data_IF_947029334786
#
_entry.id   IF_947029334786
#
_cell.length_a   1.000
_cell.length_b   1.000
_cell.length_c   1.000
_cell.angle_alpha   90.00
_cell.angle_beta   90.00
_cell.angle_gamma   90.00
#
_symmetry.space_group_name_H-M   'P 1'
#
loop_
_entity.id
_entity.type
_entity.pdbx_description
1 polymer ?
#
# COMPACT_ATOMS: atom_id res chain seq x y z
N UNK A 1 84.45 -16.64 24.17
CA UNK A 1 83.49 -16.20 23.37
C UNK A 1 82.22 -17.08 23.42
N UNK A 2 81.17 -16.08 24.24
CA UNK A 2 80.09 -17.13 24.48
C UNK A 2 79.13 -17.11 23.28
N UNK A 3 78.51 -18.53 23.02
CA UNK A 3 77.44 -18.73 22.46
C UNK A 3 75.97 -18.23 23.61
N UNK A 4 75.18 -17.59 22.24
CA UNK A 4 73.50 -17.62 22.99
C UNK A 4 72.91 -18.19 22.13
N UNK A 5 72.31 -19.29 22.60
CA UNK A 5 71.21 -19.77 21.92
C UNK A 5 69.74 -19.38 21.97
N UNK A 6 69.46 -18.96 20.58
CA UNK A 6 68.27 -18.65 20.15
C UNK A 6 66.93 -19.50 20.74
N UNK A 7 65.89 -18.48 20.62
CA UNK A 7 64.79 -19.27 20.76
C UNK A 7 63.87 -19.69 19.77
N UNK A 8 63.20 -20.84 19.76
CA UNK A 8 62.53 -21.04 18.69
C UNK A 8 61.18 -20.89 19.30
N UNK A 9 60.75 -19.57 17.95
CA UNK A 9 59.04 -19.80 17.44
C UNK A 9 58.33 -20.55 17.74
N UNK A 10 57.51 -21.35 18.63
CA UNK A 10 56.19 -21.65 17.87
C UNK A 10 55.19 -21.13 17.72
N UNK A 11 54.68 -21.09 16.66
CA UNK A 11 54.08 -20.38 15.92
C UNK A 11 52.28 -21.87 16.43
N UNK A 12 51.63 -20.96 17.63
CA UNK A 12 50.37 -21.41 17.66
C UNK A 12 49.62 -20.70 17.05
N UNK A 13 49.17 -21.84 16.04
CA UNK A 13 47.93 -21.08 15.21
C UNK A 13 46.67 -20.94 16.48
N UNK A 14 46.12 -19.79 16.20
CA UNK A 14 45.05 -19.62 17.71
C UNK A 14 43.81 -19.97 16.50
N UNK A 15 43.10 -21.00 15.79
CA UNK A 15 41.86 -21.12 15.15
C UNK A 15 41.35 -20.60 16.36
N UNK A 16 41.24 -19.41 15.56
CA UNK A 16 39.61 -18.53 15.95
C UNK A 16 38.06 -19.41 15.08
N UNK A 17 37.79 -20.40 15.80
CA UNK A 17 36.62 -20.91 15.71
C UNK A 17 35.20 -19.94 15.86
N UNK A 18 34.75 -18.98 14.82
CA UNK A 18 33.74 -18.48 14.30
C UNK A 18 32.70 -19.18 15.04
N UNK A 19 32.13 -18.91 15.62
CA UNK A 19 30.75 -19.42 16.12
C UNK A 19 29.83 -19.60 14.96
N UNK A 20 29.35 -20.88 14.80
CA UNK A 20 28.78 -21.22 13.13
C UNK A 20 27.53 -20.46 13.34
N UNK A 21 27.98 -18.99 12.38
CA UNK A 21 26.86 -18.64 11.63
C UNK A 21 25.68 -19.75 11.35
N UNK A 22 24.57 -19.57 12.26
CA UNK A 22 23.57 -20.22 11.78
C UNK A 22 22.80 -19.87 10.71
N UNK A 23 23.44 -20.68 9.52
CA UNK A 23 23.10 -20.83 8.21
C UNK A 23 21.29 -21.36 8.11
N UNK A 24 20.77 -20.38 8.79
CA UNK A 24 19.34 -21.09 8.81
C UNK A 24 18.72 -20.68 7.18
N UNK A 25 18.48 -21.53 6.66
CA UNK A 25 18.35 -21.60 5.48
C UNK A 25 17.14 -20.69 5.38
N UNK A 26 16.85 -20.13 4.12
CA UNK A 26 15.74 -19.09 3.70
C UNK A 26 14.43 -19.90 3.78
N UNK A 27 13.50 -19.60 4.55
CA UNK A 27 12.34 -20.24 4.80
C UNK A 27 11.68 -19.88 3.83
N UNK A 28 11.61 -20.93 2.88
CA UNK A 28 10.32 -20.94 1.77
C UNK A 28 9.32 -21.33 2.62
N UNK A 29 7.84 -20.73 1.73
CA UNK A 29 6.57 -20.56 2.27
C UNK A 29 6.18 -21.10 1.31
N UNK A 30 5.20 -22.24 1.25
CA UNK A 30 4.31 -22.36 1.05
C UNK A 30 2.95 -22.14 1.02
N UNK A 31 1.85 -22.30 -0.18
CA UNK A 31 -0.04 -21.84 0.21
C UNK A 31 0.04 -22.34 -1.45
N UNK A 32 -1.58 -22.10 -0.94
CA UNK A 32 -1.99 -22.74 -2.40
C UNK A 32 -2.10 -22.08 -3.86
N UNK A 33 -1.00 -20.56 -3.76
CA UNK A 33 -0.81 -19.70 -5.08
C UNK A 33 0.81 -20.01 -5.08
N UNK A 34 1.25 -20.89 -4.61
CA UNK A 34 2.80 -21.52 -4.96
C UNK A 34 3.69 -21.62 -3.69
N UNK A 35 4.91 -22.02 -4.08
CA UNK A 35 5.81 -21.76 -3.49
C UNK A 35 7.08 -20.68 -3.31
N UNK A 36 7.75 -19.87 -2.28
CA UNK A 36 7.63 -18.48 -2.43
C UNK A 36 9.54 -18.85 -1.98
N UNK A 37 10.05 -17.85 -2.45
CA UNK A 37 11.76 -18.06 -1.87
C UNK A 37 11.86 -16.70 -1.98
N UNK A 38 12.49 -16.63 -0.33
CA UNK A 38 12.55 -15.28 -0.05
C UNK A 38 14.06 -14.59 -0.35
N UNK A 39 13.98 -13.49 -0.67
CA UNK A 39 15.12 -12.16 -0.51
C UNK A 39 15.74 -12.31 0.84
N UNK A 40 16.97 -12.84 1.19
CA UNK A 40 17.61 -12.74 2.18
C UNK A 40 18.94 -11.78 2.20
N UNK A 41 18.85 -10.71 1.71
CA UNK A 41 19.91 -10.01 1.12
C UNK A 41 20.17 -8.76 2.17
N UNK A 42 18.86 -8.28 3.30
CA UNK A 42 18.87 -7.92 4.15
C UNK A 42 19.19 -9.16 5.86
N UNK A 43 20.30 -9.27 6.56
CA UNK A 43 20.38 -9.74 7.90
C UNK A 43 19.76 -9.61 8.77
N UNK A 44 19.05 -10.62 9.04
CA UNK A 44 17.59 -10.51 10.06
C UNK A 44 16.37 -10.16 9.70
N UNK A 45 16.39 -9.79 8.15
CA UNK A 45 14.92 -9.97 7.56
C UNK A 45 14.61 -10.66 6.56
N UNK A 46 13.49 -11.75 6.27
CA UNK A 46 13.08 -12.17 4.80
C UNK A 46 12.29 -11.32 4.23
N UNK A 47 12.31 -11.40 3.03
CA UNK A 47 11.51 -10.20 2.45
C UNK A 47 10.86 -11.36 1.15
N UNK A 48 9.71 -11.47 0.95
CA UNK A 48 8.99 -11.83 -0.44
C UNK A 48 7.90 -10.75 -0.84
N UNK A 49 8.77 -10.06 -2.12
CA UNK A 49 8.51 -9.29 -2.84
C UNK A 49 7.47 -9.93 -4.44
N UNK A 50 6.87 -9.02 -4.79
CA UNK A 50 6.15 -9.31 -5.49
C UNK A 50 4.92 -10.68 -5.97
N UNK A 51 4.27 -10.65 -4.81
CA UNK A 51 3.70 -11.30 -4.12
C UNK A 51 2.23 -11.21 -5.02
N UNK A 52 1.13 -11.74 -6.02
CA UNK A 52 0.15 -11.33 -6.46
C UNK A 52 -0.79 -11.62 -5.52
N UNK A 53 -2.07 -10.63 -5.30
CA UNK A 53 -2.84 -10.66 -4.66
C UNK A 53 -4.20 -10.65 -5.56
N UNK A 54 -4.20 -10.02 -6.82
CA UNK A 54 -5.17 -9.96 -7.65
C UNK A 54 -4.76 -11.04 -8.95
N UNK A 55 -5.79 -11.24 -9.73
CA UNK A 55 -5.56 -11.30 -11.23
C UNK A 55 -5.19 -9.82 -12.23
N UNK A 56 -4.12 -9.89 -13.32
CA UNK A 56 -3.38 -9.03 -13.76
C UNK A 56 -4.69 -8.14 -13.99
N UNK A 57 -5.41 -6.95 -13.88
CA UNK A 57 -6.26 -6.01 -14.17
C UNK A 57 -6.38 -5.38 -16.12
N UNK A 58 -5.94 -6.56 -16.73
CA UNK A 58 -5.66 -6.16 -18.48
C UNK A 58 -7.09 -6.49 -18.93
N UNK A 59 -7.05 -6.20 -19.90
CA UNK A 59 -7.65 -6.36 -21.37
C UNK A 59 -9.05 -6.08 -20.86
N UNK A 60 -10.09 -7.44 -20.28
CA UNK A 60 -11.54 -7.29 -20.50
C UNK A 60 -11.38 -6.93 -18.50
N UNK A 61 -10.46 -7.27 -18.02
CA UNK A 61 -10.23 -6.90 -16.41
C UNK A 61 -9.47 -5.09 -16.28
N UNK A 62 -9.41 -4.33 -17.34
CA UNK A 62 -9.38 -2.77 -17.06
C UNK A 62 -10.13 -2.36 -16.66
N UNK A 63 -10.02 -1.44 -15.66
CA UNK A 63 -11.17 -0.69 -15.21
C UNK A 63 -11.91 -1.11 -14.43
N UNK A 64 -12.36 -2.50 -14.19
CA UNK A 64 -12.72 -3.30 -13.28
C UNK A 64 -12.50 -3.43 -11.82
N UNK A 65 -13.12 -4.18 -11.07
CA UNK A 65 -13.22 -4.43 -9.80
C UNK A 65 -12.02 -5.34 -9.76
N UNK A 66 -10.60 -5.69 -8.66
CA UNK A 66 -10.05 -6.67 -9.10
C UNK A 66 -10.58 -8.19 -8.38
N UNK A 67 -10.22 -9.18 -9.35
CA UNK A 67 -10.41 -10.30 -9.29
C UNK A 67 -9.35 -11.40 -8.01
N UNK A 68 -10.12 -12.20 -7.44
CA UNK A 68 -9.04 -12.76 -6.57
C UNK A 68 -8.28 -13.53 -7.15
N UNK A 69 -6.35 -13.44 -7.16
CA UNK A 69 -5.50 -13.82 -7.76
C UNK A 69 -5.66 -15.75 -7.53
N UNK A 70 -6.23 -16.78 -8.42
CA UNK A 70 -6.89 -17.82 -8.36
C UNK A 70 -6.05 -18.87 -9.41
N UNK A 71 -5.51 -18.14 -10.31
CA UNK A 71 -4.52 -19.30 -11.29
C UNK A 71 -3.19 -19.28 -10.83
N UNK A 72 -2.69 -19.37 -9.57
CA UNK A 72 -1.77 -19.94 -9.12
C UNK A 72 -1.96 -21.37 -9.18
N UNK A 73 -0.42 -21.99 -8.99
CA UNK A 73 -0.25 -23.05 -8.55
C UNK A 73 0.57 -23.67 -7.46
N UNK A 74 0.11 -24.23 -6.67
CA UNK A 74 0.53 -24.76 -5.23
C UNK A 74 2.01 -25.58 -5.67
N UNK A 75 2.25 -26.12 -6.89
CA UNK A 75 3.62 -26.82 -7.31
C UNK A 75 4.54 -25.86 -7.93
N UNK A 76 3.96 -24.89 -8.28
CA UNK A 76 5.12 -23.18 -8.46
C UNK A 76 6.13 -23.13 -8.03
N UNK A 77 7.35 -23.39 -8.24
CA UNK A 77 7.91 -22.19 -7.06
C UNK A 77 8.20 -20.45 -7.95
N UNK A 78 7.86 -20.01 -7.08
CA UNK A 78 7.79 -18.38 -7.17
C UNK A 78 9.13 -17.83 -6.80
N UNK A 79 10.06 -16.92 -7.43
CA UNK A 79 10.80 -16.42 -7.25
C UNK A 79 10.69 -14.99 -6.49
N UNK A 80 10.33 -14.84 -5.24
CA UNK A 80 9.96 -13.92 -4.67
C UNK A 80 11.15 -12.37 -3.89
N UNK A 81 12.18 -12.75 -5.14
CA UNK A 81 13.57 -11.66 -4.55
C UNK A 81 13.36 -10.65 -5.12
N UNK A 82 12.16 -9.95 -6.34
CA UNK A 82 12.13 -8.93 -6.57
C UNK A 82 10.68 -8.57 -6.31
N UNK A 83 11.16 -7.02 -6.74
CA UNK A 83 9.58 -6.04 -6.55
C UNK A 83 8.95 -6.43 -7.76
N UNK A 84 7.78 -6.54 -7.02
CA UNK A 84 6.89 -6.45 -8.97
C UNK A 84 6.61 -4.96 -9.73
N UNK A 85 6.46 -5.01 -11.05
CA UNK A 85 6.45 -3.47 -10.99
C UNK A 85 5.00 -2.69 -10.72
N UNK A 86 5.25 -1.31 -10.71
CA UNK A 86 4.60 -0.42 -10.69
C UNK A 86 3.36 -0.26 -11.09
N UNK A 87 2.47 0.20 -10.76
CA UNK A 87 0.97 0.41 -11.72
C UNK A 87 1.19 1.23 -12.92
N UNK A 88 0.35 1.54 -13.58
CA UNK A 88 0.79 2.62 -14.87
C UNK A 88 0.29 3.24 -14.59
N UNK A 89 1.27 4.88 -14.48
CA UNK A 89 1.04 5.99 -13.94
C UNK A 89 1.90 7.32 -14.78
N UNK A 90 1.77 8.27 -14.48
CA UNK A 90 3.30 9.08 -14.94
C UNK A 90 4.70 8.51 -14.78
N UNK A 91 5.37 8.66 -15.71
CA UNK A 91 6.60 8.25 -15.56
C UNK A 91 7.46 9.19 -13.98
N UNK A 92 7.12 10.65 -14.21
CA UNK A 92 7.31 11.33 -13.48
C UNK A 92 7.47 10.83 -11.67
N UNK A 93 6.71 10.24 -11.07
CA UNK A 93 6.40 9.18 -9.98
C UNK A 93 7.21 8.25 -9.98
N UNK A 94 7.94 7.48 -11.00
CA UNK A 94 8.93 6.26 -10.94
C UNK A 94 9.00 5.49 -12.51
N UNK A 95 10.53 5.46 -12.91
CA UNK A 95 10.78 4.63 -14.05
C UNK A 95 11.54 3.24 -13.91
N UNK A 96 12.24 3.06 -12.56
CA UNK A 96 12.92 2.66 -12.28
C UNK A 96 12.67 0.73 -12.18
N UNK A 97 11.56 0.30 -12.04
CA UNK A 97 11.19 -1.16 -12.26
C UNK A 97 10.49 -1.11 -13.48
N UNK A 98 10.29 -0.53 -13.95
CA UNK A 98 8.87 -0.28 -15.27
C UNK A 98 7.81 -0.07 -14.72
N UNK A 99 6.53 0.23 -15.52
CA UNK A 99 5.31 0.13 -15.08
C UNK A 99 4.85 -0.67 -15.96
N UNK A 100 3.84 -1.36 -15.07
CA UNK A 100 2.82 -1.99 -16.27
C UNK A 100 1.19 -2.27 -15.31
N UNK A 101 0.32 -2.57 -15.86
CA UNK A 101 -1.21 -2.55 -15.68
C UNK A 101 -0.95 -4.30 -14.26
N UNK A 102 -0.09 -5.20 -14.94
CA UNK A 102 -0.18 -6.11 -14.08
C UNK A 102 0.80 -5.86 -13.07
N UNK A 103 0.30 -5.07 -11.98
CA UNK A 103 0.77 -4.12 -10.91
C UNK A 103 0.64 -4.71 -9.74
N UNK A 104 -0.76 -4.97 -9.43
CA UNK A 104 -1.35 -5.43 -8.54
C UNK A 104 -1.01 -6.85 -7.54
N UNK A 105 0.24 -6.47 -6.97
CA UNK A 105 1.26 -7.27 -5.82
C UNK A 105 1.49 -6.49 -5.02
N UNK A 106 2.02 -7.59 -3.72
CA UNK A 106 2.12 -6.89 -2.12
C UNK A 106 3.44 -7.62 -2.15
N UNK A 107 4.22 -6.76 -0.88
CA UNK A 107 5.44 -7.26 -0.47
C UNK A 107 5.80 -7.97 1.13
N UNK A 108 6.19 -8.71 1.53
CA UNK A 108 6.00 -9.62 3.16
C UNK A 108 7.37 -9.34 3.28
N UNK A 109 7.27 -8.47 4.57
CA UNK A 109 8.74 -8.22 5.54
C UNK A 109 8.47 -9.05 6.92
N UNK A 110 9.67 -10.11 7.20
CA UNK A 110 9.27 -10.48 8.54
C UNK A 110 10.74 -10.58 9.25
N UNK A 111 11.14 -10.80 10.37
CA UNK A 111 12.27 -11.51 10.69
C UNK A 111 12.68 -12.29 10.40
N UNK A 112 13.53 -12.80 9.85
CA UNK A 112 14.19 -14.21 9.83
C UNK A 112 14.40 -15.52 10.82
N UNK A 113 14.19 -14.90 12.13
CA UNK A 113 13.98 -15.59 13.14
C UNK A 113 13.29 -16.45 13.75
N UNK A 114 11.75 -16.35 12.43
CA UNK A 114 10.63 -16.97 12.61
C UNK A 114 10.54 -17.94 12.26
N UNK A 115 10.36 -19.19 12.50
CA UNK A 115 10.26 -21.03 11.80
C UNK A 115 9.06 -20.57 10.83
N UNK A 116 8.84 -20.86 9.49
CA UNK A 116 7.98 -20.93 8.72
C UNK A 116 6.56 -22.25 9.37
N UNK A 117 5.90 -22.17 9.83
CA UNK A 117 5.00 -22.97 10.21
C UNK A 117 4.72 -23.77 9.09
N UNK A 118 5.51 -25.42 9.29
CA UNK A 118 5.20 -26.17 8.10
C UNK A 118 4.24 -27.38 8.77
N UNK A 119 3.23 -26.68 9.59
CA UNK A 119 1.89 -27.69 9.98
C UNK A 119 0.91 -27.24 8.55
N UNK A 120 1.11 -28.13 7.81
CA UNK A 120 0.22 -28.43 6.63
C UNK A 120 -1.20 -28.77 7.56
N UNK A 121 -1.69 -28.80 8.56
CA UNK A 121 -2.74 -28.82 9.08
C UNK A 121 -3.93 -28.22 8.66
N UNK A 122 -4.39 -29.04 7.63
CA UNK A 122 -6.19 -28.89 7.22
C UNK A 122 -6.68 -27.54 7.26
N UNK A 123 -6.51 -27.03 6.05
CA UNK A 123 -7.69 -25.72 6.05
C UNK A 123 -8.75 -26.36 6.26
N UNK A 124 -9.63 -25.75 7.36
CA UNK A 124 -10.64 -25.79 7.69
C UNK A 124 -11.17 -24.71 8.28
N UNK A 125 -12.14 -24.04 7.53
CA UNK A 125 -12.77 -22.98 8.15
C UNK A 125 -12.78 -23.12 9.51
N UNK A 126 -12.18 -22.20 10.19
CA UNK A 126 -12.46 -21.74 11.72
C UNK A 126 -13.96 -21.78 11.86
N UNK A 127 -14.46 -22.42 12.15
CA UNK A 127 -15.67 -22.60 13.14
C UNK A 127 -15.22 -21.76 14.77
N UNK A 128 -15.78 -21.01 14.92
CA UNK A 128 -15.63 -20.62 16.48
C UNK A 128 -16.29 -21.60 16.79
N UNK A 129 -15.23 -22.70 17.52
CA UNK A 129 -16.05 -23.35 19.08
C UNK A 129 -14.79 -24.04 19.85
N UNK A 130 -14.84 -23.61 21.11
CA UNK A 130 -14.38 -24.26 22.29
C UNK A 130 -12.84 -25.28 22.05
N UNK A 131 -12.67 -24.74 23.71
CA UNK A 131 -11.86 -25.52 24.36
C UNK A 131 -10.11 -26.28 24.16
N UNK A 132 -9.87 -26.01 24.91
CA UNK A 132 -8.08 -26.34 24.94
C UNK A 132 -7.61 -26.88 24.57
N UNK A 133 -6.46 -26.65 23.62
CA UNK A 133 -5.68 -28.58 23.23
C UNK A 133 -4.19 -27.59 22.52
N UNK A 134 -3.46 -27.80 23.11
CA UNK A 134 -1.95 -26.71 22.71
C UNK A 134 -1.34 -27.55 20.86
N UNK A 135 -1.59 -26.16 20.09
CA UNK A 135 -0.64 -26.56 18.94
C UNK A 135 -0.68 -25.60 18.50
N UNK A 136 0.68 -24.98 18.30
CA UNK A 136 1.28 -23.91 17.83
C UNK A 136 0.99 -22.41 17.24
N UNK A 137 0.04 -21.98 17.87
CA UNK A 137 -0.84 -20.52 17.67
C UNK A 137 -0.29 -19.31 18.65
N UNK A 138 1.10 -19.69 19.36
CA UNK A 138 1.64 -19.02 20.17
C UNK A 138 2.86 -17.65 19.47
N UNK A 139 2.77 -18.14 18.53
CA UNK A 139 4.15 -17.45 17.10
C UNK A 139 3.57 -16.35 16.49
N UNK A 140 2.60 -16.29 16.33
CA UNK A 140 2.36 -15.28 15.22
C UNK A 140 2.63 -14.07 15.70
N UNK A 141 2.65 -13.20 14.33
CA UNK A 141 3.17 -11.78 14.62
C UNK A 141 1.83 -10.79 14.44
N UNK A 142 1.95 -9.85 15.48
CA UNK A 142 1.36 -8.70 14.40
C UNK A 142 1.26 -8.09 13.00
N UNK A 143 0.78 -7.99 11.99
CA UNK A 143 0.71 -7.41 10.96
C UNK A 143 0.37 -5.98 10.58
N UNK A 144 1.52 -5.35 10.09
CA UNK A 144 1.01 -3.63 9.72
C UNK A 144 1.20 -4.00 8.22
N UNK A 145 -0.09 -3.10 7.41
CA UNK A 145 -0.51 -3.44 6.43
C UNK A 145 -0.15 -2.00 5.87
N UNK A 146 0.62 -1.43 4.76
CA UNK A 146 1.12 -0.10 4.87
C UNK A 146 0.74 0.13 3.06
N UNK A 147 -0.44 1.12 2.92
CA UNK A 147 -0.69 2.29 1.81
C UNK A 147 0.19 3.09 1.65
N UNK A 148 0.53 3.33 0.58
CA UNK A 148 1.25 4.29 -0.10
C UNK A 148 0.64 5.65 -0.53
N UNK A 149 1.19 6.62 -0.50
CA UNK A 149 0.50 8.09 -0.38
C UNK A 149 0.99 8.45 -1.90
N UNK A 150 0.52 9.28 -3.25
CA UNK A 150 0.69 9.86 -4.28
C UNK A 150 -0.42 10.55 -5.04
N UNK A 151 -1.25 11.00 -4.33
CA UNK A 151 -2.66 12.17 -4.50
C UNK A 151 -3.77 10.59 -5.18
N UNK A 152 -3.28 9.64 -5.69
CA UNK A 152 -4.13 8.53 -5.95
C UNK A 152 -3.81 8.66 -7.69
N UNK A 153 -3.18 9.55 -8.39
CA UNK A 153 -2.36 9.57 -8.82
C UNK A 153 -1.11 8.68 -9.20
N UNK A 154 -0.06 8.64 -8.36
CA UNK A 154 0.58 7.93 -8.47
C UNK A 154 1.20 7.48 -7.34
N UNK A 155 2.32 6.74 -7.48
CA UNK A 155 3.37 5.78 -6.16
C UNK A 155 3.39 4.56 -6.61
N UNK A 156 4.20 3.61 -5.56
CA UNK A 156 4.97 2.79 -5.77
C UNK A 156 4.52 1.66 -4.24
N UNK A 157 4.62 0.65 -4.44
CA UNK A 157 5.04 0.30 -2.84
C UNK A 157 6.68 0.03 -2.31
N UNK A 158 7.59 -0.09 -3.78
CA UNK A 158 8.76 -0.28 -3.65
C UNK A 158 9.57 0.62 -3.19
N UNK A 159 9.40 1.96 -2.98
CA UNK A 159 9.62 3.36 -2.02
C UNK A 159 9.58 3.02 -0.78
N UNK A 160 8.84 1.65 -0.10
CA UNK A 160 8.68 1.91 1.06
C UNK A 160 9.20 0.44 1.55
N UNK A 161 10.42 -0.17 1.37
CA UNK A 161 11.15 -0.79 2.33
C UNK A 161 10.73 -1.15 3.44
N UNK A 162 10.03 -2.12 4.14
CA UNK A 162 9.70 -2.23 5.33
C UNK A 162 10.90 -3.10 6.38
N UNK A 163 11.77 -2.96 5.50
CA UNK A 163 12.69 -4.10 6.61
C UNK A 163 13.63 -2.96 7.94
N UNK A 164 13.80 -1.86 7.71
CA UNK A 164 14.39 -1.21 8.49
C UNK A 164 13.16 -0.67 10.04
N UNK A 165 12.01 -1.29 9.82
CA UNK A 165 10.63 -1.23 10.73
C UNK A 165 10.92 -2.34 11.25
N UNK A 166 10.90 -3.79 10.43
CA UNK A 166 10.88 -4.48 11.28
C UNK A 166 12.83 -5.22 12.00
N UNK A 167 13.42 -4.61 11.61
CA UNK A 167 14.77 -4.30 12.23
C UNK A 167 14.50 -3.73 13.12
N UNK A 168 13.77 -2.45 13.63
CA UNK A 168 13.51 -1.60 14.89
C UNK A 168 12.72 -2.56 15.96
N UNK A 169 11.40 -2.88 15.54
CA UNK A 169 10.66 -3.60 16.09
C UNK A 169 11.51 -4.84 17.02
N UNK A 170 12.62 -5.03 16.32
CA UNK A 170 13.64 -6.39 17.13
C UNK A 170 14.51 -5.14 17.90
N UNK A 171 14.48 -4.18 17.94
CA UNK A 171 15.08 -3.42 19.04
C UNK A 171 16.90 -3.77 18.22
N UNK A 172 17.05 -3.98 16.96
CA UNK A 172 18.28 -4.08 16.59
C UNK A 172 18.72 -2.92 15.57
N UNK A 173 17.95 -1.80 15.60
CA UNK A 173 18.58 -0.27 15.51
C UNK A 173 18.15 0.76 16.31
N UNK A 174 19.16 1.55 16.58
CA UNK A 174 19.02 2.74 17.48
C UNK A 174 17.66 3.29 17.28
N UNK A 175 16.54 3.85 18.26
CA UNK A 175 15.69 4.80 17.36
C UNK A 175 16.19 5.79 16.88
N UNK A 176 15.54 6.43 16.03
CA UNK A 176 15.65 7.24 14.50
C UNK A 176 15.63 9.21 16.03
N UNK A 177 17.09 9.47 15.28
CA UNK A 177 17.33 10.68 16.96
C UNK A 177 16.24 12.18 16.32
N UNK A 178 15.58 12.24 17.23
CA UNK A 178 14.17 13.33 17.77
C UNK A 178 14.15 14.42 17.04
N UNK A 179 13.59 14.58 16.29
CA UNK A 179 13.20 15.77 14.97
C UNK A 179 13.77 17.53 16.20
N UNK A 180 14.66 17.86 15.85
CA UNK A 180 15.23 19.22 16.66
C UNK A 180 15.78 19.03 18.08
N UNK A 181 16.38 19.48 18.69
CA UNK A 181 16.90 19.51 20.24
C UNK A 181 15.92 20.10 21.09
N UNK A 182 14.82 19.21 21.34
CA UNK A 182 13.97 19.34 22.44
C UNK A 182 15.36 19.15 23.24
N UNK A 183 15.34 20.48 24.19
CA UNK A 183 15.97 20.63 25.33
C UNK A 183 15.63 19.16 26.04
N UNK A 184 16.10 18.39 26.50
CA UNK A 184 15.71 17.23 27.29
C UNK A 184 16.46 17.55 28.70
N UNK A 185 16.07 18.11 29.86
CA UNK A 185 16.16 17.91 31.04
C UNK A 185 16.28 16.89 31.56
N UNK A 186 16.36 15.47 31.60
CA UNK A 186 16.04 14.51 31.59
C UNK A 186 17.54 13.19 31.90
N UNK A 187 17.97 13.11 32.07
CA UNK A 187 19.16 11.77 32.47
C UNK A 187 18.06 10.82 32.84
N UNK A 188 17.18 10.82 31.87
CA UNK A 188 16.36 9.20 32.00
C UNK A 188 17.19 8.09 30.88
N UNK A 189 18.23 7.16 31.43
CA UNK A 189 18.36 5.74 30.75
C UNK A 189 16.80 4.99 29.94
N UNK A 190 16.90 5.33 29.06
CA UNK A 190 15.34 4.87 28.50
C UNK A 190 15.52 3.44 28.55
N UNK A 191 15.61 2.98 29.01
CA UNK A 191 15.38 0.74 28.81
C UNK A 191 14.87 1.21 27.39
N UNK A 192 15.32 0.26 25.99
CA UNK A 192 15.06 0.49 25.08
C UNK A 192 13.65 -0.55 24.75
N UNK A 193 12.48 -0.34 24.59
CA UNK A 193 10.85 -0.84 24.98
C UNK A 193 11.43 -2.69 24.28
N UNK A 194 10.48 -3.55 25.11
CA UNK A 194 11.03 -4.64 24.72
C UNK A 194 10.51 -4.91 23.55
N UNK A 195 11.30 -5.57 22.61
CA UNK A 195 11.37 -6.11 21.30
C UNK A 195 9.77 -6.58 21.34
N UNK A 196 8.78 -5.76 19.88
CA UNK A 196 7.78 -5.72 19.95
C UNK A 196 7.58 -6.62 18.17
N UNK A 197 7.84 -7.48 17.36
CA UNK A 197 8.29 -8.01 16.89
C UNK A 197 7.04 -7.89 15.67
N UNK A 198 7.23 -7.15 14.50
CA UNK A 198 5.93 -6.81 13.79
C UNK A 198 6.17 -7.52 11.90
N UNK A 199 5.27 -8.05 11.51
CA UNK A 199 5.06 -8.49 9.98
C UNK A 199 4.63 -7.24 9.31
N UNK A 200 5.42 -7.05 8.24
CA UNK A 200 5.14 -5.42 7.65
C UNK A 200 4.61 -6.08 6.26
N UNK A 201 3.65 -5.55 5.55
CA UNK A 201 3.18 -5.56 4.34
C UNK A 201 2.99 -4.35 3.61
N UNK A 202 3.58 -3.94 2.46
CA UNK A 202 3.48 -3.40 1.50
C UNK A 202 3.04 -3.24 0.32
N UNK A 203 2.00 -2.40 -0.29
CA UNK A 203 0.97 -3.24 -2.18
C UNK A 203 0.95 -2.30 -2.74
N UNK A 204 0.91 -2.57 -4.09
CA UNK A 204 0.56 -1.79 -5.16
C UNK A 204 -1.26 -1.23 -5.37
N UNK A 205 -1.48 -0.91 -5.84
CA UNK A 205 -3.13 -0.50 -5.84
C UNK A 205 -3.26 0.17 -7.75
N UNK A 206 -4.03 0.38 -8.60
CA UNK A 206 -4.18 1.32 -9.24
C UNK A 206 -4.41 2.38 -8.99
N UNK A 207 -3.52 3.38 -9.41
CA UNK A 207 -3.78 4.79 -9.50
C UNK A 207 -4.27 5.37 -10.71
N UNK A 208 -4.62 6.81 -10.64
CA UNK A 208 -4.74 7.40 -12.22
C UNK A 208 -6.38 7.08 -12.49
N UNK A 209 -6.54 7.62 -13.80
CA UNK A 209 -7.30 7.01 -14.50
C UNK A 209 -7.59 5.74 -14.61
N UNK A 210 -6.70 4.54 -14.15
CA UNK A 210 -7.25 3.21 -14.09
C UNK A 210 -7.90 2.98 -12.83
N UNK A 211 -7.30 3.45 -11.48
CA UNK A 211 -7.99 3.04 -10.31
C UNK A 211 -9.06 4.27 -9.61
N UNK A 212 -9.06 5.49 -10.45
CA UNK A 212 -9.67 6.57 -9.49
C UNK A 212 -10.72 7.83 -10.56
N UNK A 213 -10.58 7.04 -11.86
CA UNK A 213 -11.53 7.88 -12.93
C UNK A 213 -12.74 7.79 -12.95
N UNK A 214 -13.25 9.02 -11.95
CA UNK A 214 -15.10 8.83 -11.94
C UNK A 214 -15.80 9.48 -12.97
N UNK A 215 -16.65 8.67 -13.81
CA UNK A 215 -17.19 9.30 -14.75
C UNK A 215 -18.76 8.65 -15.01
N UNK A 216 -19.66 8.92 -15.59
CA UNK A 216 -21.04 8.30 -15.88
C UNK A 216 -21.30 7.05 -16.07
N UNK A 217 -20.14 7.15 -17.62
CA UNK A 217 -20.27 5.65 -17.75
C UNK A 217 -19.38 4.53 -16.79
N UNK A 218 -18.39 4.60 -16.05
CA UNK A 218 -18.12 3.47 -15.27
C UNK A 218 -19.07 4.11 -13.77
N UNK A 219 -19.84 5.26 -12.92
CA UNK A 219 -20.67 4.40 -12.32
C UNK A 219 -21.84 4.01 -13.15
N UNK A 220 -22.41 4.01 -14.10
CA UNK A 220 -23.56 2.63 -14.27
C UNK A 220 -23.10 1.02 -14.46
N UNK A 221 -21.37 1.55 -14.82
CA UNK A 221 -21.02 -0.24 -14.88
C UNK A 221 -20.55 -0.80 -13.78
N UNK A 222 -20.54 -0.07 -12.68
CA UNK A 222 -19.66 -0.52 -11.14
C UNK A 222 -18.51 -0.68 -11.39
N UNK A 223 -17.67 0.21 -11.61
CA UNK A 223 -16.09 0.61 -12.30
C UNK A 223 -15.66 1.49 -11.28
N UNK A 224 -16.63 2.67 -10.81
CA UNK A 224 -15.99 3.54 -9.57
C UNK A 224 -14.82 2.82 -8.91
N UNK A 225 -14.17 3.24 -8.59
CA UNK A 225 -13.30 3.12 -6.97
C UNK A 225 -12.37 1.87 -7.56
N UNK A 226 -11.83 1.56 -8.01
CA UNK A 226 -10.67 0.15 -8.81
C UNK A 226 -9.88 0.30 -7.59
N UNK A 227 -8.96 1.64 -7.70
CA UNK A 227 -8.04 1.24 -6.62
C UNK A 227 -8.43 1.08 -5.18
N UNK A 228 -9.56 1.66 -4.71
CA UNK A 228 -9.89 1.49 -3.02
C UNK A 228 -10.58 0.01 -3.01
N UNK A 229 -10.79 -0.65 -4.47
CA UNK A 229 -11.05 -2.03 -4.33
C UNK A 229 -9.88 -2.95 -4.43
N UNK A 230 -8.95 -2.59 -5.08
CA UNK A 230 -7.68 -3.42 -5.17
C UNK A 230 -7.29 -3.23 -3.94
N UNK A 231 -7.04 -2.14 -3.10
CA UNK A 231 -6.71 -2.32 -1.29
C UNK A 231 -7.65 -3.41 -0.60
N UNK A 232 -8.38 -3.35 -1.07
CA UNK A 232 -9.64 -3.87 -0.54
C UNK A 232 -9.34 -5.69 -0.17
N UNK A 233 -9.26 -6.11 -1.68
CA UNK A 233 -8.77 -7.06 -1.85
C UNK A 233 -7.58 -7.75 -1.44
N UNK A 234 -6.81 -6.69 -1.37
CA UNK A 234 -5.60 -6.63 -0.55
C UNK A 234 -5.19 -7.10 0.48
N UNK A 235 -6.24 -6.45 1.78
CA UNK A 235 -6.62 -6.88 2.57
C UNK A 235 -7.41 -8.38 2.76
N UNK A 236 -8.16 -8.47 1.88
CA UNK A 236 -9.05 -9.69 2.17
C UNK A 236 -7.70 -10.85 2.38
N UNK A 237 -6.61 -10.24 1.07
CA UNK A 237 -6.19 -11.53 1.10
C UNK A 237 -4.92 -11.80 2.02
N UNK A 238 -4.86 -10.67 2.62
CA UNK A 238 -3.55 -11.05 4.07
C UNK A 238 -4.58 -11.40 5.00
N UNK A 239 -6.09 -11.28 5.21
CA UNK A 239 -6.65 -12.39 6.45
C UNK A 239 -6.47 -13.49 5.92
N UNK A 240 -6.51 -14.48 4.15
CA UNK A 240 -6.76 -15.48 4.10
C UNK A 240 -5.24 -16.18 4.06
N UNK A 241 -4.30 -15.22 3.44
CA UNK A 241 -3.29 -16.05 3.45
C UNK A 241 -1.42 -16.00 4.23
N UNK A 242 -1.75 -14.84 5.46
CA UNK A 242 -1.03 -13.60 6.14
C UNK A 242 0.08 -15.12 6.85
N UNK A 243 -1.06 -15.80 7.81
CA UNK A 243 -0.95 -16.51 8.39
C UNK A 243 0.62 -17.83 7.80
N UNK A 244 0.63 -18.37 6.62
CA UNK A 244 1.90 -18.81 6.19
C UNK A 244 2.94 -18.29 6.06
N UNK A 245 2.97 -17.21 6.11
CA UNK A 245 4.02 -16.19 6.29
C UNK A 245 4.34 -15.63 7.94
N UNK A 246 3.42 -16.34 8.65
CA UNK A 246 3.68 -16.51 10.34
C UNK A 246 3.26 -14.84 10.78
N UNK A 247 2.13 -14.30 10.05
CA UNK A 247 1.26 -13.23 10.57
C UNK A 247 -0.22 -13.63 10.99
N UNK A 248 -0.44 -12.68 12.38
CA UNK A 248 -1.17 -13.43 12.96
C UNK A 248 -2.54 -11.86 12.18
N UNK A 249 -3.94 -12.70 11.19
CA UNK A 249 -4.93 -11.93 10.75
C UNK A 249 -6.02 -11.54 11.64
N UNK A 250 -5.93 -11.85 12.66
CA UNK A 250 -6.92 -11.02 14.00
C UNK A 250 -5.96 -9.96 14.58
N UNK A 251 -4.68 -9.91 14.09
CA UNK A 251 -3.61 -8.37 14.74
C UNK A 251 -3.39 -8.03 13.36
N UNK A 252 -4.26 -7.42 12.79
CA UNK A 252 -4.11 -6.52 11.61
C UNK A 252 -4.14 -4.81 11.86
N UNK A 253 -3.07 -4.16 11.59
CA UNK A 253 -2.91 -2.66 11.81
C UNK A 253 -2.93 -2.17 10.53
N UNK A 254 -3.84 -1.44 9.37
CA UNK A 254 -3.61 -0.44 8.68
C UNK A 254 -3.15 0.84 8.52
N UNK A 255 -2.31 1.33 7.64
CA UNK A 255 -1.50 2.30 7.98
C UNK A 255 -1.32 2.94 6.48
N UNK A 256 -1.45 4.33 6.28
CA UNK A 256 -1.11 4.64 4.87
C UNK A 256 -0.59 6.46 5.55
N UNK A 257 0.11 7.12 4.37
CA UNK A 257 0.22 8.29 4.39
C UNK A 257 -0.34 9.62 3.17
N UNK A 258 -0.43 10.76 3.39
CA UNK A 258 -0.69 11.24 2.20
C UNK A 258 -2.67 10.47 1.74
N UNK A 259 -2.41 10.79 0.69
CA UNK A 259 -3.59 9.94 -0.31
C UNK A 259 -3.59 8.24 0.38
N UNK A 260 -2.53 7.25 0.93
CA UNK A 260 -3.04 6.19 1.18
C UNK A 260 -3.94 6.67 3.13
N UNK A 261 -3.38 7.82 3.52
CA UNK A 261 -4.17 8.15 5.08
C UNK A 261 -5.92 8.01 4.48
N UNK A 262 -5.79 9.05 3.16
CA UNK A 262 -7.53 8.86 2.95
C UNK A 262 -7.94 7.74 2.48
N UNK A 263 -7.25 6.76 1.77
CA UNK A 263 -7.75 5.81 1.26
C UNK A 263 -7.52 4.78 2.95
N UNK A 264 -7.11 4.82 3.71
CA UNK A 264 -7.00 3.87 4.91
C UNK A 264 -8.35 4.50 5.45
N UNK A 265 -8.64 5.96 5.60
CA UNK A 265 -10.25 6.04 5.88
C UNK A 265 -11.40 5.64 5.27
N UNK A 266 -10.90 5.55 4.21
CA UNK A 266 -12.19 4.61 3.58
C UNK A 266 -12.65 3.46 3.23
N UNK A 267 -11.20 2.49 3.84
CA UNK A 267 -11.12 1.51 4.26
C UNK A 267 -11.81 1.20 5.40
N UNK A 268 -11.60 2.00 6.55
CA UNK A 268 -12.50 1.88 8.00
C UNK A 268 -13.59 2.03 7.74
N UNK A 269 -14.26 3.01 6.98
CA UNK A 269 -15.91 3.56 7.14
C UNK A 269 -16.03 2.21 6.07
N UNK A 270 -15.71 1.69 5.19
CA UNK A 270 -15.75 0.52 4.57
C UNK A 270 -16.44 -0.50 5.85
N UNK A 271 -15.15 -1.08 6.32
CA UNK A 271 -15.29 -1.91 7.24
C UNK A 271 -16.18 -2.13 8.22
N UNK A 272 -16.19 -0.75 8.81
CA UNK A 272 -17.24 -0.40 10.02
C UNK A 272 -18.75 -0.84 9.75
N UNK A 273 -19.67 -0.77 8.36
CA UNK A 273 -20.51 -0.83 7.42
C UNK A 273 -20.71 -2.51 7.51
N UNK A 274 -19.57 -3.22 6.99
CA UNK A 274 -19.47 -4.28 5.76
C UNK A 274 -18.95 -5.30 6.58
N UNK A 275 -18.17 -4.92 7.73
CA UNK A 275 -17.18 -6.14 8.31
C UNK A 275 -17.96 -7.97 8.50
N UNK A 276 -18.62 -7.51 8.93
CA UNK A 276 -20.35 -8.53 9.33
C UNK A 276 -21.24 -9.21 7.98
N UNK A 277 -21.29 -8.47 6.50
CA UNK A 277 -21.89 -8.41 5.99
C UNK A 277 -21.63 -10.37 5.44
N UNK A 278 -21.02 -10.73 5.40
CA UNK A 278 -21.00 -11.90 4.53
C UNK A 278 -19.63 -12.98 5.90
N UNK A 279 -20.25 -12.74 7.39
CA UNK A 279 -19.65 -13.49 8.74
C UNK A 279 -18.29 -13.65 8.19
N UNK A 280 -16.73 -13.51 7.92
CA UNK A 280 -15.93 -13.18 7.27
C UNK A 280 -14.86 -12.71 8.47
N UNK A 281 -15.85 -12.06 9.48
CA UNK A 281 -14.72 -10.98 10.69
C UNK A 281 -14.05 -10.16 9.84
N UNK A 282 -13.51 -9.14 10.75
CA UNK A 282 -12.71 -8.17 10.72
C UNK A 282 -11.77 -8.32 9.78
N UNK A 283 -11.44 -7.35 8.68
CA UNK A 283 -9.88 -7.46 8.09
C UNK A 283 -8.47 -6.43 8.88
N UNK A 284 -9.13 -5.75 9.78
CA UNK A 284 -8.27 -5.15 10.71
C UNK A 284 -9.09 -4.82 11.55
N UNK A 285 -7.96 -4.35 13.02
CA UNK A 285 -8.50 -3.93 14.43
C UNK A 285 -8.06 -2.69 14.36
N UNK A 286 -6.61 -1.91 13.82
CA UNK A 286 -6.66 -0.66 14.11
C UNK A 286 -5.87 0.07 12.78
N UNK A 287 -6.00 1.43 12.88
CA UNK A 287 -5.75 2.16 11.63
C UNK A 287 -4.60 3.39 12.05
N UNK A 288 -3.91 3.77 11.32
CA UNK A 288 -3.03 4.53 11.75
C UNK A 288 -3.03 5.32 9.96
N UNK A 289 -2.98 6.85 10.48
CA UNK A 289 -3.23 7.76 8.85
C UNK A 289 -2.27 9.12 9.52
N UNK A 290 -1.75 9.18 8.86
CA UNK A 290 -0.28 10.28 8.74
C UNK A 290 -0.65 11.18 7.55
N UNK A 291 -0.80 12.28 7.76
CA UNK A 291 -0.81 13.60 6.54
C UNK A 291 -2.33 13.70 6.07
N UNK A 292 -3.22 12.90 6.48
CA UNK A 292 -4.56 13.00 6.09
C UNK A 292 -5.23 12.33 7.31
N UNK A 293 -7.15 12.35 7.60
CA UNK A 293 -7.87 11.72 8.18
C UNK A 293 -9.19 12.27 7.35
N UNK A 294 -10.32 11.99 8.74
CA UNK A 294 -11.90 12.42 8.18
C UNK A 294 -12.23 13.51 7.60
N UNK A 295 -11.52 14.57 8.21
CA UNK A 295 -11.85 15.68 7.45
C UNK A 295 -11.34 16.32 6.33
N UNK A 296 -9.86 15.39 5.54
CA UNK A 296 -9.29 16.01 4.29
C UNK A 296 -10.19 16.13 3.21
N UNK A 297 -10.23 17.47 3.10
CA UNK A 297 -11.01 17.97 1.30
C UNK A 297 -10.33 16.86 0.28
N UNK A 298 -9.18 16.22 0.05
CA UNK A 298 -9.66 15.27 -0.77
C UNK A 298 -10.53 13.80 -0.72
N UNK A 299 -10.58 13.40 0.44
CA UNK A 299 -12.24 12.72 0.56
C UNK A 299 -13.17 13.33 0.05
N UNK A 300 -13.44 14.52 -0.73
CA UNK A 300 -14.60 14.89 -1.57
C UNK A 300 -14.92 14.41 -2.51
N UNK A 301 -15.72 13.65 -2.44
CA UNK A 301 -16.62 12.63 -3.47
C UNK A 301 -16.69 13.30 -4.80
N UNK A 302 -16.28 12.78 -5.98
CA UNK A 302 -16.62 13.17 -6.92
C UNK A 302 -17.33 12.30 -7.34
N UNK A 303 -18.16 13.65 -8.12
CA UNK A 303 -19.47 13.56 -8.73
C UNK A 303 -18.85 13.23 -10.56
N UNK A 304 -19.71 11.90 -10.48
CA UNK A 304 -19.20 11.29 -11.78
C UNK A 304 -19.44 12.33 -12.75
N UNK A 305 -20.20 13.07 -13.51
CA UNK A 305 -20.09 14.24 -14.33
C UNK A 305 -19.14 14.98 -14.55
N UNK A 306 -18.55 14.82 -13.85
CA UNK A 306 -17.08 15.70 -13.58
C UNK A 306 -16.12 14.85 -14.62
N UNK A 307 -15.81 13.52 -14.63
CA UNK A 307 -14.91 13.30 -15.52
C UNK A 307 -15.90 12.78 -17.04
N UNK A 308 -17.12 13.26 -16.98
CA UNK A 308 -17.60 12.70 -18.52
C UNK A 308 -16.78 13.93 -19.66
N UNK A 309 -16.05 15.25 -19.63
CA UNK A 309 -15.61 15.73 -20.06
C UNK A 309 -13.65 15.05 -20.84
N UNK A 310 -13.37 14.64 -19.44
CA UNK A 310 -11.89 13.59 -19.48
C UNK A 310 -12.20 12.05 -20.76
N UNK A 311 -12.87 11.58 -19.76
CA UNK A 311 -13.58 9.95 -21.03
C UNK A 311 -14.10 10.28 -22.44
N UNK A 312 -14.71 11.21 -22.81
CA UNK A 312 -14.98 11.50 -23.75
C UNK A 312 -13.87 11.87 -24.07
N UNK A 313 -13.29 12.58 -24.43
CA UNK A 313 -11.86 13.04 -25.19
C UNK A 313 -11.24 12.68 -25.25
N UNK A 314 -10.63 11.75 -23.94
CA UNK A 314 -9.87 10.60 -24.14
C UNK A 314 -10.26 9.25 -25.10
N UNK A 315 -11.95 9.25 -25.18
CA UNK A 315 -12.18 8.53 -26.68
C UNK A 315 -12.13 8.73 -28.03
N UNK A 316 -12.32 9.88 -28.10
CA UNK A 316 -11.83 10.71 -29.31
C UNK A 316 -10.63 10.98 -29.64
N UNK A 317 -9.76 10.91 -28.90
CA UNK A 317 -8.13 10.99 -29.24
C UNK A 317 -7.45 9.56 -29.48
N UNK A 318 -8.25 8.35 -29.05
CA UNK A 318 -7.77 7.10 -29.07
C UNK A 318 -8.83 6.65 -30.02
N UNK A 319 -9.64 6.86 -30.59
CA UNK A 319 -10.55 6.46 -31.31
C UNK A 319 -11.60 5.50 -31.56
N UNK A 320 -11.87 5.55 -29.82
CA UNK A 320 -12.95 4.67 -29.38
C UNK A 320 -14.24 5.55 -29.64
N UNK A 321 -14.61 6.62 -30.43
CA UNK A 321 -16.19 6.91 -30.31
C UNK A 321 -16.95 5.73 -31.47
N UNK A 322 -17.15 4.77 -30.18
CA UNK A 322 -18.34 4.08 -30.84
C UNK A 322 -19.38 4.20 -30.72
N UNK A 323 -20.39 4.79 -31.79
CA UNK A 323 -21.35 5.55 -32.07
C UNK A 323 -22.61 4.50 -31.45
N UNK A 324 -23.06 5.02 -30.88
CA UNK A 324 -25.00 4.70 -30.40
C UNK A 324 -24.98 5.34 -29.18
N UNK A 325 -25.91 6.51 -28.62
CA UNK A 325 -26.35 6.42 -27.58
C UNK A 325 -27.21 5.36 -26.90
N UNK A 326 -26.71 5.26 -25.60
CA UNK A 326 -27.27 4.13 -24.37
C UNK A 326 -26.47 3.25 -24.32
N UNK A 327 -26.75 1.85 -24.07
CA UNK A 327 -25.93 0.58 -22.84
C UNK A 327 -25.25 -0.05 -24.14
N UNK A 328 -25.16 -0.01 -25.16
CA UNK A 328 -24.62 -0.87 -26.54
C UNK A 328 -23.72 0.55 -27.17
N UNK A 329 -23.57 1.95 -27.07
CA UNK A 329 -22.37 2.75 -27.46
C UNK A 329 -21.37 2.41 -26.28
N UNK A 330 -22.35 2.68 -24.30
CA UNK A 330 -21.15 2.72 -23.64
C UNK A 330 -20.16 1.06 -23.76
N UNK A 331 -20.64 -0.12 -24.03
CA UNK A 331 -19.61 -1.49 -24.04
C UNK A 331 -18.99 -1.46 -25.08
N UNK A 332 -19.19 -0.71 -26.17
CA UNK A 332 -18.71 -0.62 -27.57
C UNK A 332 -17.09 0.18 -27.40
N UNK A 333 -17.73 1.36 -26.40
CA UNK A 333 -16.55 2.44 -26.02
C UNK A 333 -15.77 1.82 -25.14
N UNK A 334 -16.23 1.14 -24.23
CA UNK A 334 -15.32 0.26 -22.46
C UNK A 334 -14.61 -0.67 -23.51
N UNK A 335 -15.18 -1.57 -24.77
CA UNK A 335 -14.24 -2.96 -25.67
C UNK A 335 -13.17 -2.30 -26.36
N UNK A 336 -13.27 -0.93 -27.00
CA UNK A 336 -12.43 -0.22 -27.37
C UNK A 336 -11.19 0.19 -26.66
N UNK A 337 -11.34 1.10 -25.24
CA UNK A 337 -10.57 0.95 -24.20
C UNK A 337 -9.83 0.59 -23.93
N UNK A 338 -10.71 -1.11 -23.29
CA UNK A 338 -9.48 -1.97 -23.28
C UNK A 338 -8.95 -2.53 -23.95
N UNK A 339 -8.98 -2.60 -25.31
CA UNK A 339 -8.09 -2.80 -26.49
C UNK A 339 -6.67 -1.86 -26.54
N UNK A 340 -7.09 -0.42 -26.08
CA UNK A 340 -6.02 0.20 -26.22
C UNK A 340 -4.22 -0.29 -25.61
N UNK A 341 -3.75 -0.06 -26.47
CA UNK A 341 -2.00 -0.18 -26.08
C UNK A 341 -1.49 0.75 -25.03
N UNK A 342 -1.07 0.21 -23.85
CA UNK A 342 -0.87 0.90 -22.68
C UNK A 342 0.31 2.29 -22.41
N UNK A 343 1.17 1.97 -23.15
CA UNK A 343 1.94 3.15 -24.49
C UNK A 343 1.24 4.01 -24.66
N UNK A 344 -0.32 3.88 -25.84
CA UNK A 344 -1.13 4.68 -26.43
C UNK A 344 -1.89 5.86 -25.22
N UNK A 345 -2.52 4.76 -24.55
CA UNK A 345 -3.47 5.23 -23.04
C UNK A 345 -2.44 6.27 -22.34
N UNK A 346 -1.26 6.35 -21.98
CA UNK A 346 -0.20 6.88 -21.04
C UNK A 346 -0.30 8.54 -21.88
N UNK A 347 0.16 7.73 -23.49
CA UNK A 347 0.44 8.96 -24.01
C UNK A 347 -0.81 9.93 -24.04
N UNK A 348 -2.08 9.87 -24.18
CA UNK A 348 -3.06 10.64 -24.80
C UNK A 348 -3.38 10.89 -22.86
N UNK A 349 -3.06 10.50 -22.10
CA UNK A 349 -3.61 10.74 -20.37
C UNK A 349 -2.33 11.99 -19.59
N UNK A 350 -1.49 11.85 -20.37
CA UNK A 350 -0.34 12.58 -19.88
C UNK A 350 0.67 13.59 -20.95
N UNK A 351 -0.49 13.84 -21.42
CA UNK A 351 0.16 14.93 -23.08
C UNK A 351 -0.54 15.89 -22.47
N UNK A 352 0.60 16.65 -22.07
CA UNK A 352 0.67 18.27 -21.12
C UNK A 352 0.38 19.35 -22.35
N UNK A 353 0.12 18.95 -23.76
CA UNK A 353 -0.37 19.95 -24.78
C UNK A 353 -1.56 19.99 -24.58
N UNK A 354 -2.75 18.60 -24.03
CA UNK A 354 -3.91 18.15 -24.50
C UNK A 354 -4.91 19.16 -23.73
N UNK A 355 -5.89 19.62 -23.70
CA UNK A 355 -7.27 20.01 -22.87
C UNK A 355 -7.15 18.60 -21.87
N UNK A 356 -7.20 17.40 -21.85
CA UNK A 356 -7.25 16.84 -21.22
C UNK A 356 -6.22 16.86 -20.46
N UNK A 357 -5.09 17.44 -20.57
CA UNK A 357 -4.08 17.30 -19.16
C UNK A 357 -4.51 18.31 -18.18
N UNK A 358 -5.22 18.04 -17.30
CA UNK A 358 -5.55 18.85 -16.47
C UNK A 358 -4.66 18.89 -15.09
N UNK A 359 -3.49 19.56 -15.21
CA UNK A 359 -3.01 19.65 -14.15
C UNK A 359 -3.32 20.87 -12.59
N UNK A 360 -3.83 20.38 -12.14
CA UNK A 360 -3.97 20.69 -10.86
C UNK A 360 -4.53 22.14 -10.51
N UNK A 361 -5.56 22.79 -10.03
CA UNK A 361 -5.68 23.98 -8.73
C UNK A 361 -5.40 22.77 -7.75
N UNK A 362 -4.58 23.19 -7.22
CA UNK A 362 -3.94 22.34 -6.04
C UNK A 362 -5.01 21.80 -5.45
N UNK A 363 -4.30 20.33 -4.55
CA UNK A 363 -4.99 19.81 -3.54
C UNK A 363 -6.07 18.68 -4.16
N UNK A 364 -7.23 19.35 -4.72
CA UNK A 364 -8.20 18.34 -5.23
C UNK A 364 -7.99 17.89 -6.98
N UNK A 365 -7.91 16.80 -7.03
CA UNK A 365 -7.76 15.72 -8.42
C UNK A 365 -8.91 15.00 -9.02
N UNK A 366 -9.48 16.75 -9.75
CA UNK A 366 -10.70 16.12 -10.67
C UNK A 366 -10.05 16.06 -12.23
N UNK A 367 -10.89 14.59 -12.48
CA UNK A 367 -11.67 13.97 -12.13
C UNK A 367 -11.31 12.45 -11.57
N UNK A 368 -9.92 12.56 -11.33
CA UNK A 368 -9.53 11.34 -10.63
C UNK A 368 -9.72 11.56 -8.92
N UNK A 369 -10.51 10.61 -8.72
CA UNK A 369 -10.44 10.69 -7.20
C UNK A 369 -11.22 9.64 -6.59
N UNK A 370 -12.16 9.76 -5.45
CA UNK A 370 -13.00 9.12 -4.62
C UNK A 370 -14.48 9.36 -5.54
N UNK A 371 -14.88 8.49 -6.35
CA UNK A 371 -15.91 8.45 -7.33
C UNK A 371 -16.86 8.64 -6.09
N UNK A 372 -18.72 9.23 -6.43
CA UNK A 372 -19.30 8.98 -5.40
C UNK A 372 -20.04 7.88 -6.18
N UNK A 373 -20.48 6.76 -5.13
CA UNK A 373 -20.89 5.36 -5.80
C UNK A 373 -22.63 4.90 -4.99
N UNK A 374 -22.36 5.62 -3.73
CA UNK A 374 -23.55 4.99 -2.94
C UNK A 374 -23.00 3.99 -2.00
N UNK A 375 -22.16 2.91 -2.92
CA UNK A 375 -21.36 1.90 -2.02
C UNK A 375 -19.92 2.28 -0.79
N UNK A 376 -19.08 2.82 -1.47
CA UNK A 376 -17.67 3.08 -1.07
C UNK A 376 -17.78 4.64 -0.72
N UNK A 377 -18.48 5.54 -1.45
CA UNK A 377 -18.15 6.97 -1.35
C UNK A 377 -19.80 7.58 -1.53
N UNK A 378 -20.29 7.51 0.26
CA UNK A 378 -21.63 8.54 -0.21
C UNK A 378 -21.92 9.58 -0.58
N UNK A 379 -20.70 10.61 -0.57
CA UNK A 379 -21.12 12.03 -0.65
C UNK A 379 -20.69 12.73 -0.13
N UNK A 380 -21.11 13.83 0.83
CA UNK A 380 -21.02 14.94 1.43
C UNK A 380 -20.25 14.87 2.52
N UNK A 381 -20.82 13.87 3.19
CA UNK A 381 -20.53 14.06 4.78
C UNK A 381 -19.42 12.64 4.35
N UNK A 382 -18.42 12.96 5.09
CA UNK A 382 -17.23 11.64 5.25
C UNK A 382 -16.75 11.83 6.78
N UNK A 383 -17.46 12.20 7.88
CA UNK A 383 -17.33 12.08 9.00
C UNK A 383 -18.64 11.00 9.67
N UNK A 384 -18.20 9.54 10.05
CA UNK A 384 -18.61 7.99 10.77
C UNK A 384 -18.69 7.89 11.82
N UNK A 385 -19.16 7.91 12.45
CA UNK A 385 -19.09 7.66 14.02
C UNK A 385 -19.17 6.30 14.16
N UNK A 386 -20.05 5.21 13.34
CA UNK A 386 -19.40 3.82 13.08
C UNK A 386 -18.53 3.21 13.00
N UNK A 387 -17.50 4.08 12.03
CA UNK A 387 -16.21 4.06 11.29
C UNK A 387 -14.91 4.54 12.52
N UNK A 388 -15.44 5.48 13.89
CA UNK A 388 -15.19 5.69 14.77
C UNK A 388 -14.58 4.98 16.05
N UNK A 389 -14.91 3.50 15.56
CA UNK A 389 -15.01 2.38 16.53
C UNK A 389 -13.92 1.69 16.61
N UNK A 390 -13.02 1.97 15.37
CA UNK A 390 -11.85 1.59 15.43
C UNK A 390 -10.62 1.98 15.53
N UNK A 391 -9.93 1.73 16.74
CA UNK A 391 -8.88 2.49 17.34
C UNK A 391 -7.47 2.62 16.29
N UNK A 392 -7.45 3.90 16.35
CA UNK A 392 -6.64 5.08 15.49
C UNK A 392 -5.59 5.95 16.07
N UNK A 393 -4.73 5.81 15.21
CA UNK A 393 -3.77 7.14 15.52
C UNK A 393 -3.49 8.31 14.13
N UNK A 394 -3.78 9.32 14.44
CA UNK A 394 -3.66 10.49 12.96
C UNK A 394 -2.73 11.34 13.45
N UNK A 395 -1.81 12.01 12.62
CA UNK A 395 -1.01 12.96 12.30
C UNK A 395 -0.85 13.80 11.50
N UNK A 396 -1.29 15.29 12.01
CA UNK A 396 -0.43 16.03 10.87
C UNK A 396 0.90 17.01 10.69
N UNK A 397 1.53 17.27 9.60
CA UNK A 397 2.96 17.85 10.09
C UNK A 397 2.50 19.66 9.89
N UNK A 398 3.04 19.97 11.04
CA UNK A 398 3.56 21.58 11.65
C UNK A 398 3.82 22.30 9.68
N UNK A 399 2.77 22.94 9.37
CA UNK A 399 3.36 23.39 8.21
C UNK A 399 2.65 22.79 6.84
N UNK A 400 1.75 21.64 7.05
CA UNK A 400 1.26 20.80 5.99
C UNK A 400 0.71 21.85 4.86
N UNK A 401 0.38 22.88 5.12
CA UNK A 401 -0.50 23.68 4.32
C UNK A 401 0.82 24.96 4.09
N UNK A 402 2.08 24.79 3.82
CA UNK A 402 2.50 26.14 3.65
C UNK A 402 2.52 27.53 2.36
N UNK A 403 2.30 28.29 2.67
CA UNK A 403 1.22 29.38 2.03
C UNK A 403 1.93 30.15 0.81
N UNK A 404 3.45 29.41 0.53
CA UNK A 404 4.31 29.59 -0.21
C UNK A 404 3.37 29.13 -1.97
N UNK A 405 2.42 27.91 -1.83
CA UNK A 405 2.12 27.26 -2.56
C UNK A 405 0.57 27.96 -2.98
N UNK A 406 -0.22 28.72 -3.07
CA UNK A 406 -0.65 30.05 -3.08
C UNK A 406 0.06 31.66 -3.52
N UNK A 407 0.73 31.01 -4.67
CA UNK A 407 1.69 32.19 -4.87
C UNK A 407 0.68 33.88 -5.06
N UNK A 408 1.71 34.81 -4.36
CA UNK A 408 1.53 35.84 -3.87
C UNK A 408 0.59 36.92 -4.84
N UNK A 409 -0.54 36.77 -4.84
CA UNK A 409 -1.76 37.64 -4.75
C UNK A 409 -0.95 38.91 -4.72
N UNK A 410 -1.12 40.21 -5.78
CA UNK A 410 -0.43 41.08 -5.85
C UNK A 410 -1.05 42.16 -4.83
N UNK A 411 0.03 42.25 -4.25
CA UNK A 411 -0.70 43.83 -3.28
C UNK A 411 -0.60 44.82 -3.85
N UNK A 412 -1.27 45.68 -4.69
CA UNK A 412 -1.37 46.95 -5.24
C UNK A 412 -2.86 47.00 -4.68
N UNK A 413 -2.69 47.86 -3.45
CA UNK A 413 -3.87 48.05 -3.36
C UNK A 413 -3.44 49.36 -1.78
N UNK A 414 -2.92 50.10 -1.60
CA UNK A 414 -2.48 50.75 -0.67
C UNK A 414 -3.45 51.43 -0.15
N UNK A 415 -4.36 50.82 1.25
CA UNK A 415 -4.79 51.34 1.67
C UNK A 415 -4.51 52.02 3.18
N UNK A 416 -4.50 53.05 3.73
CA UNK A 416 -4.00 53.94 4.62
C UNK A 416 -5.68 53.74 5.56
N UNK A 417 -5.47 53.19 6.43
CA UNK A 417 -6.50 52.86 7.37
C UNK A 417 -5.77 53.67 9.03
N UNK A 418 -5.68 55.16 8.81
CA UNK A 418 -5.86 56.12 10.64
C UNK A 418 -6.26 55.63 11.81
N UNK A 419 -5.28 55.66 12.50
CA UNK A 419 -5.80 54.87 13.84
C UNK A 419 -6.24 56.52 14.54
N UNK A 420 -7.11 56.23 15.22
CA UNK A 420 -7.81 58.07 15.98
C UNK A 420 -8.81 57.05 16.93
N UNK A 421 -8.98 57.28 18.47
CA UNK A 421 -8.39 57.96 19.06
C UNK A 421 -9.19 58.11 20.54
#
# INVERSE_FOLDING_TARGET
MFGIPMPVFTSQLLLLIAPPALCQSPSIVSTPQGIYHPNTSIPGVEQFLGIRYAEPPVGALRFAAPVPYASGDAAQHIDATRYGPACLQDAGFEAANGLSEDCLTLNIFRPASIAPNTSTSNYTTATDDDDGGGGDDTNLLPVLVYIYGGANIGGQARHYSAANLVLHSLGLLPPPPPPAPVPLNHTTTTRAPPATPVLTITLNYRTGALGFLANTLFARRGLLNAGLKDQRLALQWVRDHVRAFGGDPARVTVFGQSAGAFDVWMQVRYEAYHHNSAGRGALFRGAILESGGPGSLALRGVEPRMGDAFLRGSAEALGCTGGTDGDAGDEAALECLRGVGTARLMEVWFDARSPLYNTLDAFVQLPVGFGVDGEWVGGEDYWDEAAAQIPMVSSEPVGAFSADVFGRGSSRGGGRVRSGG
#
